data_IF_718339904167
#
_entry.id   IF_718339904167
#
_cell.length_a   1.000
_cell.length_b   1.000
_cell.length_c   1.000
_cell.angle_alpha   90.00
_cell.angle_beta   90.00
_cell.angle_gamma   90.00
#
_symmetry.space_group_name_H-M   'P 1'
#
loop_
_entity.id
_entity.type
_entity.pdbx_description
1 polymer ?
#
# COMPACT_ATOMS: atom_id res chain seq x y z
N UNK A 1 -6.60 -18.36 -17.79
CA UNK A 1 -7.49 -17.37 -18.48
C UNK A 1 -6.64 -15.98 -17.56
N UNK A 2 -6.51 -14.76 -17.99
CA UNK A 2 -6.30 -13.95 -17.47
C UNK A 2 -6.94 -13.27 -16.50
N UNK A 3 -6.39 -12.99 -15.02
CA UNK A 3 -6.97 -12.21 -13.76
C UNK A 3 -8.40 -11.69 -14.30
N UNK A 4 -8.70 -11.54 -13.76
CA UNK A 4 -10.38 -10.83 -13.80
C UNK A 4 -9.93 -9.03 -13.17
N UNK A 5 -9.35 -9.11 -12.17
CA UNK A 5 -8.75 -7.56 -11.56
C UNK A 5 -7.30 -7.69 -10.67
N UNK A 6 -6.51 -6.55 -11.13
CA UNK A 6 -5.69 -6.73 -10.08
C UNK A 6 -5.96 -5.28 -8.71
N UNK A 7 -5.50 -5.56 -8.13
CA UNK A 7 -6.06 -5.25 -6.43
C UNK A 7 -4.83 -4.60 -5.94
N UNK A 8 -4.16 -3.56 -5.70
CA UNK A 8 -3.26 -2.69 -5.33
C UNK A 8 -3.09 -2.45 -3.50
N UNK A 9 -2.69 -2.11 -2.78
CA UNK A 9 -1.99 -1.76 -1.85
C UNK A 9 -1.13 -0.50 -2.41
N UNK A 10 -1.20 0.72 -1.27
CA UNK A 10 -0.48 2.02 -2.12
C UNK A 10 0.81 2.33 -1.80
N UNK A 11 1.27 2.52 -0.27
CA UNK A 11 2.31 3.06 0.96
C UNK A 11 3.27 1.97 0.49
N UNK A 12 4.24 1.92 -0.27
CA UNK A 12 5.43 0.95 -0.39
C UNK A 12 5.14 0.48 -1.30
N UNK A 13 3.71 0.08 -1.94
CA UNK A 13 3.47 -1.14 -3.12
C UNK A 13 3.54 -0.33 -4.64
N UNK A 14 2.16 0.99 -4.70
CA UNK A 14 2.10 1.20 -5.78
C UNK A 14 3.48 2.48 -5.95
N UNK A 15 4.12 3.20 -5.08
CA UNK A 15 5.10 3.97 -4.50
C UNK A 15 5.75 3.92 -3.36
N UNK A 16 7.20 4.33 -3.09
CA UNK A 16 7.76 4.41 -1.66
C UNK A 16 7.62 5.91 -1.23
N UNK A 17 6.51 5.93 -0.36
CA UNK A 17 5.75 6.93 0.30
C UNK A 17 6.38 6.74 2.05
N UNK A 18 6.60 5.61 2.64
CA UNK A 18 6.37 5.65 3.94
C UNK A 18 7.47 6.54 4.51
N UNK A 19 8.85 6.82 4.22
CA UNK A 19 9.61 8.10 4.23
C UNK A 19 9.00 9.16 3.86
N UNK A 20 8.03 9.13 3.18
CA UNK A 20 6.96 10.71 3.00
C UNK A 20 6.54 10.93 4.33
N UNK A 21 5.73 9.72 4.52
CA UNK A 21 4.83 9.45 6.09
C UNK A 21 5.22 9.96 7.09
N UNK A 22 6.62 9.48 7.76
CA UNK A 22 7.32 9.60 8.34
C UNK A 22 7.97 10.90 8.66
N UNK A 23 8.03 11.91 7.91
CA UNK A 23 8.44 13.03 7.30
C UNK A 23 7.11 13.95 7.58
N UNK A 24 6.08 13.67 7.22
CA UNK A 24 5.12 14.51 7.60
C UNK A 24 4.29 14.52 9.21
N UNK A 25 4.72 13.07 9.75
CA UNK A 25 4.58 13.08 11.12
C UNK A 25 5.51 13.94 11.66
N UNK A 26 6.99 13.86 11.30
CA UNK A 26 7.66 14.86 12.04
C UNK A 26 7.28 16.39 12.34
N UNK A 27 6.64 16.66 10.77
CA UNK A 27 6.77 17.83 10.71
C UNK A 27 5.66 18.53 11.64
N UNK A 28 4.30 18.00 11.51
CA UNK A 28 3.13 17.78 12.15
C UNK A 28 3.75 17.98 14.02
N UNK A 29 4.79 17.06 14.40
CA UNK A 29 4.46 17.08 15.42
C UNK A 29 5.43 18.21 16.26
N UNK A 30 6.90 18.66 15.37
CA UNK A 30 7.41 20.17 15.68
C UNK A 30 6.23 21.07 15.53
N UNK A 31 5.30 21.64 14.39
CA UNK A 31 4.80 22.23 13.95
C UNK A 31 3.49 22.22 15.02
N UNK A 32 3.04 21.40 16.59
CA UNK A 32 2.68 21.29 17.17
C UNK A 32 3.26 21.36 18.66
N UNK A 33 4.53 21.77 18.39
CA UNK A 33 4.84 22.03 20.03
C UNK A 33 5.36 20.61 20.68
N UNK A 34 4.65 19.66 19.81
CA UNK A 34 4.95 18.14 20.48
C UNK A 34 6.68 17.75 20.64
N UNK A 35 6.89 17.00 21.94
CA UNK A 35 8.71 16.59 22.36
C UNK A 35 8.78 15.31 21.58
N UNK A 36 8.12 14.97 20.30
CA UNK A 36 8.52 13.75 19.81
C UNK A 36 9.17 13.79 18.24
N UNK A 37 10.01 13.06 18.27
CA UNK A 37 10.52 12.77 16.95
C UNK A 37 10.64 11.07 16.14
N UNK A 38 10.00 10.54 15.33
CA UNK A 38 10.08 9.56 14.89
C UNK A 38 11.53 9.38 13.83
N UNK A 39 12.32 9.01 14.51
CA UNK A 39 13.81 8.13 13.44
C UNK A 39 13.15 7.00 12.98
N UNK A 40 13.63 6.93 12.06
CA UNK A 40 13.65 5.13 10.90
C UNK A 40 13.41 4.05 11.86
N UNK A 41 14.42 4.05 12.64
CA UNK A 41 14.35 2.68 13.39
C UNK A 41 13.11 2.53 14.43
N UNK A 42 12.37 3.70 14.89
CA UNK A 42 11.22 3.84 15.66
C UNK A 42 10.11 3.67 14.80
N UNK A 43 10.43 4.47 13.68
CA UNK A 43 9.06 3.96 12.75
C UNK A 43 9.10 3.39 12.25
N UNK A 44 9.98 2.29 11.46
CA UNK A 44 9.83 0.93 11.15
C UNK A 44 9.02 -0.74 12.20
N UNK A 45 9.23 0.34 13.59
CA UNK A 45 8.56 -0.33 14.45
C UNK A 45 7.07 0.27 14.83
N UNK A 46 7.02 1.04 14.33
CA UNK A 46 5.75 1.37 14.81
C UNK A 46 4.87 1.64 13.38
N UNK A 47 4.98 0.67 12.26
CA UNK A 47 4.82 0.15 10.91
C UNK A 47 3.99 -0.96 11.65
N UNK A 48 4.38 -1.49 12.48
CA UNK A 48 3.47 -2.75 12.81
C UNK A 48 2.03 -2.17 13.25
N UNK A 49 1.78 -1.35 13.49
CA UNK A 49 0.30 -0.58 13.72
C UNK A 49 -0.21 -0.08 12.46
N UNK A 50 -1.36 -0.85 11.74
CA UNK A 50 -1.56 -0.34 10.59
C UNK A 50 -2.64 0.93 11.06
N UNK A 51 -2.52 2.20 9.84
CA UNK A 51 -3.53 3.38 10.53
C UNK A 51 -2.67 4.08 10.69
N UNK A 52 -2.86 5.47 10.32
CA UNK A 52 -2.02 6.78 11.43
C UNK A 52 -2.08 7.10 12.39
N UNK A 53 -3.63 7.07 12.70
CA UNK A 53 -4.43 7.50 13.72
C UNK A 53 -4.03 6.51 14.85
N UNK A 54 -3.99 5.09 14.56
CA UNK A 54 -3.70 3.76 15.33
C UNK A 54 -2.30 4.04 15.37
N UNK A 55 -1.59 4.21 15.16
CA UNK A 55 -0.13 4.40 15.08
C UNK A 55 0.37 5.80 16.24
N UNK A 56 -0.18 6.35 16.07
CA UNK A 56 -0.56 8.03 16.88
C UNK A 56 -0.83 7.11 18.54
N UNK A 57 -2.01 6.67 18.15
CA UNK A 57 -2.51 5.98 19.54
C UNK A 57 -1.69 5.02 20.39
N UNK A 58 -1.33 4.58 19.49
CA UNK A 58 0.28 3.27 20.01
C UNK A 58 0.97 3.59 20.27
N UNK A 59 1.49 4.95 19.77
CA UNK A 59 2.70 5.75 20.51
C UNK A 59 2.72 6.10 22.33
N UNK A 60 1.56 6.25 21.94
CA UNK A 60 1.28 7.57 23.31
C UNK A 60 0.92 6.15 24.43
N UNK A 61 1.31 5.12 24.38
CA UNK A 61 0.75 3.92 25.31
C UNK A 61 2.49 4.11 25.79
N UNK A 62 3.73 3.96 25.27
CA UNK A 62 4.92 4.09 25.63
C UNK A 62 5.27 5.38 26.19
N UNK A 63 5.06 6.19 25.18
CA UNK A 63 5.59 7.71 25.51
C UNK A 63 4.78 8.79 26.13
N UNK A 64 4.97 8.88 27.81
CA UNK A 64 4.17 9.93 28.74
C UNK A 64 4.27 11.21 28.28
N UNK A 65 5.29 11.90 28.01
CA UNK A 65 5.93 12.94 27.75
C UNK A 65 4.48 13.67 26.42
N UNK A 66 3.83 14.26 26.86
CA UNK A 66 3.50 15.18 25.62
C UNK A 66 1.66 13.95 25.23
N UNK A 67 1.44 12.81 25.73
CA UNK A 67 0.36 11.93 26.08
C UNK A 67 -0.92 12.42 26.13
N UNK A 68 -1.06 13.37 27.49
CA UNK A 68 -2.13 13.65 27.83
C UNK A 68 -2.74 15.13 26.81
N UNK A 69 -1.64 16.07 26.19
CA UNK A 69 -1.88 16.74 25.04
C UNK A 69 -2.37 16.33 24.01
N UNK A 70 -1.97 15.13 23.52
CA UNK A 70 -2.15 14.68 22.63
C UNK A 70 -3.61 13.65 22.32
N UNK A 71 -3.99 12.94 23.00
CA UNK A 71 -4.71 12.13 23.58
C UNK A 71 -5.98 12.32 22.42
N UNK A 72 -6.93 13.29 22.96
CA UNK A 72 -8.29 13.54 22.16
C UNK A 72 -7.87 14.64 21.26
N UNK A 73 -6.75 14.92 20.76
CA UNK A 73 -6.10 15.50 19.40
C UNK A 73 -5.57 14.54 18.55
N UNK A 74 -5.55 13.49 18.22
CA UNK A 74 -5.51 11.98 17.47
C UNK A 74 -5.85 12.13 15.80
N UNK A 75 -7.18 12.84 15.71
CA UNK A 75 -7.86 13.27 14.48
C UNK A 75 -6.99 14.29 14.17
N UNK A 76 -7.02 15.47 15.07
CA UNK A 76 -6.70 17.07 14.30
C UNK A 76 -5.03 16.77 13.86
N UNK A 77 -4.11 15.97 14.69
CA UNK A 77 -3.19 15.68 14.31
C UNK A 77 -2.89 14.95 13.05
N UNK A 78 -3.48 14.02 12.69
CA UNK A 78 -3.91 12.86 11.74
C UNK A 78 -3.93 13.67 10.42
N UNK A 79 -4.70 14.50 10.59
CA UNK A 79 -5.49 15.59 9.20
C UNK A 79 -3.94 16.50 9.38
N UNK A 80 -3.74 17.00 10.07
CA UNK A 80 -2.54 18.19 9.63
C UNK A 80 -1.38 17.35 9.13
N UNK A 81 -1.07 15.85 9.51
CA UNK A 81 -0.17 14.85 9.00
C UNK A 81 -0.81 14.51 7.47
N UNK A 82 -1.52 14.52 7.29
CA UNK A 82 -2.19 14.34 5.74
C UNK A 82 -2.04 15.72 4.67
N UNK A 83 -1.92 16.63 5.12
CA UNK A 83 -2.17 18.09 4.58
C UNK A 83 -0.55 17.95 4.21
N UNK A 84 0.42 17.40 4.95
CA UNK A 84 1.84 17.79 4.40
C UNK A 84 2.06 16.73 3.95
N UNK A 85 1.60 15.25 4.03
CA UNK A 85 1.77 14.41 3.11
C UNK A 85 1.87 14.81 1.64
N UNK A 86 0.11 14.85 1.80
CA UNK A 86 -0.02 15.46 0.26
C UNK A 86 0.81 16.88 -0.32
N UNK A 87 0.70 17.64 0.09
CA UNK A 87 2.14 18.79 0.03
C UNK A 87 3.63 17.73 -0.66
N UNK A 88 3.74 17.28 0.59
CA UNK A 88 5.18 16.44 -0.18
C UNK A 88 5.30 15.10 -1.29
N UNK A 89 3.95 14.49 -1.63
CA UNK A 89 3.57 13.67 -2.80
C UNK A 89 3.56 14.62 -3.23
N UNK A 90 2.90 16.22 -4.06
CA UNK A 90 2.40 16.90 -5.16
C UNK A 90 3.82 17.60 -5.09
N UNK A 91 4.85 17.30 -4.77
CA UNK A 91 6.13 17.72 -5.04
C UNK A 91 6.89 16.84 -6.49
N UNK A 92 6.46 15.58 -6.17
CA UNK A 92 6.65 14.97 -7.21
C UNK A 92 7.41 13.44 -6.68
N UNK A 93 6.33 12.27 -6.72
CA UNK A 93 6.60 10.91 -6.21
C UNK A 93 6.74 10.08 -7.49
N UNK A 94 7.49 9.25 -7.62
CA UNK A 94 7.60 8.30 -8.68
C UNK A 94 6.93 6.66 -8.58
N UNK A 95 5.92 6.32 -9.31
CA UNK A 95 5.59 5.04 -9.23
C UNK A 95 6.88 3.66 -9.04
N UNK A 96 6.73 2.85 -8.28
CA UNK A 96 7.59 1.82 -8.36
C UNK A 96 7.42 0.84 -9.60
N UNK A 97 9.01 0.96 -10.24
CA UNK A 97 9.25 -0.35 -11.45
C UNK A 97 7.88 -1.08 -11.93
N UNK A 98 7.59 -0.75 -13.11
CA UNK A 98 6.69 -1.81 -13.71
C UNK A 98 5.01 -1.63 -13.05
N UNK A 99 4.86 -0.78 -12.05
CA UNK A 99 3.51 -0.65 -11.86
C UNK A 99 2.63 0.40 -13.06
N UNK A 100 3.42 1.12 -13.30
CA UNK A 100 2.54 1.82 -14.51
C UNK A 100 2.16 1.28 -15.67
N UNK A 101 3.34 0.24 -16.16
CA UNK A 101 2.87 -0.36 -16.87
C UNK A 101 1.79 -1.39 -17.09
N UNK A 102 1.86 -1.87 -16.00
CA UNK A 102 0.93 -2.78 -15.37
C UNK A 102 -0.66 -2.82 -15.64
N UNK A 103 -0.30 -1.36 -15.08
CA UNK A 103 -1.58 -0.31 -15.10
C UNK A 103 -2.08 -0.20 -16.14
N UNK A 104 -1.04 0.33 -17.59
CA UNK A 104 -1.85 0.31 -18.37
C UNK A 104 -1.73 -0.82 -19.51
N UNK A 105 -1.23 -2.20 -18.98
CA UNK A 105 -1.76 -3.46 -19.75
C UNK A 105 -3.23 -3.96 -19.25
N UNK A 106 -3.20 -3.72 -18.03
CA UNK A 106 -4.43 -4.23 -17.70
C UNK A 106 -5.66 -3.11 -18.10
N UNK A 107 -5.68 -2.42 -18.39
CA UNK A 107 -7.09 -1.58 -18.63
C UNK A 107 -7.23 -2.00 -20.17
N UNK A 108 -5.92 -1.63 -20.58
CA UNK A 108 -5.79 -2.38 -22.34
C UNK A 108 -6.53 -3.47 -22.64
N UNK A 109 -6.31 -4.44 -21.50
CA UNK A 109 -7.29 -5.49 -21.62
C UNK A 109 -8.73 -6.12 -20.86
N UNK A 110 -9.04 -4.77 -20.45
CA UNK A 110 -10.07 -5.18 -19.94
C UNK A 110 -10.25 -5.72 -18.36
N UNK A 111 -9.10 -5.80 -17.82
CA UNK A 111 -8.93 -5.92 -16.58
C UNK A 111 -9.12 -4.91 -15.64
N UNK A 112 -10.04 -5.45 -14.84
CA UNK A 112 -10.15 -4.31 -13.44
C UNK A 112 -9.41 -4.07 -12.49
N UNK A 113 -9.55 -2.71 -12.31
CA UNK A 113 -8.66 -1.96 -10.73
C UNK A 113 -9.18 -1.81 -9.98
N UNK A 114 -8.43 -2.51 -8.83
CA UNK A 114 -8.72 -1.98 -7.68
C UNK A 114 -7.83 -1.10 -6.96
N UNK A 115 -8.21 -0.51 -5.71
CA UNK A 115 -7.34 0.22 -4.48
C UNK A 115 -7.70 -0.49 -2.88
N UNK A 116 -6.85 -1.45 -2.65
CA UNK A 116 -7.35 -2.11 -1.08
C UNK A 116 -6.03 -1.49 -0.12
N UNK A 117 -6.52 0.11 0.41
CA UNK A 117 -4.80 0.55 1.01
C UNK A 117 -6.00 0.86 2.37
N UNK A 118 -5.57 1.63 3.60
CA UNK A 118 -5.44 2.15 5.10
C UNK A 118 -4.65 3.20 4.97
N UNK A 119 -4.21 4.11 3.97
CA UNK A 119 -4.16 5.27 4.05
C UNK A 119 -5.63 5.89 3.66
N UNK A 120 -5.70 7.27 3.76
CA UNK A 120 -6.61 8.30 3.71
C UNK A 120 -6.75 8.65 2.10
N UNK A 121 -7.81 8.32 1.85
CA UNK A 121 -8.34 8.52 0.54
C UNK A 121 -7.77 9.91 -0.07
N UNK A 122 -7.16 11.49 0.46
CA UNK A 122 -6.93 12.14 0.00
C UNK A 122 -5.23 12.22 -0.13
N UNK A 123 -4.31 10.89 0.26
CA UNK A 123 -3.19 10.58 0.07
C UNK A 123 -3.03 9.71 -1.29
N UNK A 124 -4.19 8.64 -1.43
CA UNK A 124 -4.25 8.26 -2.89
C UNK A 124 -4.45 9.33 -3.72
N UNK A 125 -5.35 10.11 -3.91
CA UNK A 125 -5.56 11.04 -4.86
C UNK A 125 -4.59 11.90 -4.81
N UNK A 126 -3.68 12.72 -4.62
CA UNK A 126 -2.31 13.08 -4.43
C UNK A 126 -1.60 12.52 -4.83
N UNK A 127 -0.94 11.26 -4.50
CA UNK A 127 -0.06 10.09 -5.42
C UNK A 127 -0.37 10.02 -6.74
N UNK A 128 -1.65 9.46 -7.28
CA UNK A 128 -2.58 9.28 -8.44
C UNK A 128 -2.49 10.60 -9.21
N UNK A 129 -2.35 11.67 -8.84
CA UNK A 129 -2.78 12.56 -9.56
C UNK A 129 -0.87 13.14 -9.85
N UNK A 130 -0.06 13.03 -9.14
CA UNK A 130 1.56 13.34 -9.39
C UNK A 130 1.79 12.41 -10.19
N UNK A 131 1.63 11.31 -9.88
CA UNK A 131 2.13 9.86 -10.71
C UNK A 131 1.63 9.69 -12.44
N UNK A 132 0.43 9.71 -12.33
CA UNK A 132 -0.57 9.14 -13.54
C UNK A 132 -1.15 10.55 -14.26
N UNK A 133 -1.08 11.66 -13.85
CA UNK A 133 -2.43 12.91 -13.96
C UNK A 133 -3.20 12.68 -13.12
N UNK A 134 -4.20 13.81 -13.59
CA UNK A 134 -5.32 14.66 -13.26
C UNK A 134 -6.96 13.42 -13.22
N UNK A 135 -6.61 12.54 -14.18
CA UNK A 135 -7.57 11.37 -14.21
C UNK A 135 -7.30 10.12 -13.71
N UNK A 136 -6.13 9.68 -12.78
CA UNK A 136 -5.68 8.46 -12.31
C UNK A 136 -6.67 8.26 -11.47
N UNK A 137 -7.61 8.75 -11.23
CA UNK A 137 -8.81 8.12 -9.90
C UNK A 137 -9.38 7.29 -10.91
N UNK A 138 -9.50 7.89 -12.25
CA UNK A 138 -10.91 6.82 -12.81
C UNK A 138 -10.14 6.13 -14.01
N UNK A 139 -9.01 5.83 -13.39
CA UNK A 139 -8.15 4.34 -13.90
C UNK A 139 -8.55 3.39 -12.96
N UNK A 140 -9.32 3.46 -11.77
CA UNK A 140 -9.67 2.09 -10.61
C UNK A 140 -11.17 2.17 -10.96
N UNK A 141 -11.83 1.02 -11.10
CA UNK A 141 -12.86 0.74 -10.93
C UNK A 141 -13.57 0.50 -9.38
N UNK A 142 -12.62 0.48 -8.28
CA UNK A 142 -13.32 0.32 -6.74
C UNK A 142 -12.09 0.53 -5.84
N UNK A 143 -12.03 1.48 -4.97
CA UNK A 143 -11.36 1.86 -4.14
C UNK A 143 -11.65 1.80 -2.56
N UNK A 144 -10.77 1.28 -2.02
CA UNK A 144 -11.09 1.26 -0.57
C UNK A 144 -10.32 1.46 0.19
N UNK A 145 -10.30 2.68 0.86
CA UNK A 145 -9.06 3.50 1.39
C UNK A 145 -9.70 4.47 2.89
N UNK A 146 -8.67 4.30 3.89
CA UNK A 146 -8.54 4.53 5.15
C UNK A 146 -9.53 4.39 6.17
N UNK A 147 -10.95 5.07 6.40
CA UNK A 147 -11.80 4.50 7.43
C UNK A 147 -12.96 3.67 7.36
N UNK A 148 -12.83 3.53 5.86
CA UNK A 148 -13.96 2.68 4.59
C UNK A 148 -14.48 1.51 5.16
N UNK A 149 -13.64 1.37 6.01
CA UNK A 149 -13.85 -0.60 6.87
C UNK A 149 -13.62 -0.26 7.97
N UNK A 150 -13.99 -0.60 9.60
CA UNK A 150 -14.14 -0.73 10.57
C UNK A 150 -12.29 -1.36 11.06
N UNK A 151 -12.28 -2.37 10.29
CA UNK A 151 -10.61 -3.11 11.00
C UNK A 151 -10.14 -2.93 9.71
N UNK A 152 -8.62 -2.44 10.38
CA UNK A 152 -7.84 -2.20 9.40
C UNK A 152 -6.68 -3.71 9.29
N UNK A 153 -5.29 -3.59 8.11
CA UNK A 153 -4.88 -4.76 7.87
C UNK A 153 -4.38 -5.01 9.00
N UNK A 154 -4.16 -6.35 9.25
CA UNK A 154 -4.03 -7.72 8.81
C UNK A 154 -5.53 -8.07 8.72
N UNK A 155 -6.65 -7.70 9.24
CA UNK A 155 -8.43 -7.78 8.89
C UNK A 155 -8.13 -8.02 7.18
N UNK A 156 -9.12 -9.26 6.93
CA UNK A 156 -9.69 -8.64 5.36
C UNK A 156 -10.70 -7.48 4.89
N UNK A 157 -10.73 -6.79 5.70
CA UNK A 157 -11.82 -6.43 5.43
C UNK A 157 -11.86 -4.87 3.99
N UNK A 158 -10.93 -4.38 4.40
CA UNK A 158 -10.98 -3.62 3.42
C UNK A 158 -10.48 -4.48 1.28
N UNK A 159 -9.84 -5.52 1.38
CA UNK A 159 -10.42 -6.48 0.30
C UNK A 159 -11.42 -6.94 0.04
N UNK A 160 -12.51 -7.23 1.16
CA UNK A 160 -13.58 -7.70 0.99
C UNK A 160 -14.36 -6.80 0.58
N UNK A 161 -13.99 -5.49 1.17
CA UNK A 161 -15.08 -4.15 0.71
C UNK A 161 -14.80 -3.94 -0.81
N UNK A 162 -13.31 -4.24 -1.45
CA UNK A 162 -13.25 -4.20 -3.05
C UNK A 162 -13.41 -5.20 -3.38
N UNK A 163 -13.68 -6.40 -3.32
CA UNK A 163 -13.61 -7.27 -3.79
C UNK A 163 -15.65 -7.43 -4.46
N UNK A 164 -16.28 -6.73 -3.32
CA UNK A 164 -17.42 -6.77 -3.15
C UNK A 164 -17.57 -5.88 -4.24
N UNK A 165 -17.32 -4.40 -4.12
CA UNK A 165 -17.34 -3.09 -5.02
C UNK A 165 -17.14 -3.85 -7.12
N UNK A 166 -16.23 -4.44 -6.78
CA UNK A 166 -15.69 -5.14 -8.33
C UNK A 166 -16.73 -6.11 -8.68
N UNK A 167 -17.67 -6.80 -7.58
CA UNK A 167 -17.92 -7.76 -7.66
C UNK A 167 -17.65 -9.20 -8.53
N UNK A 168 -16.32 -9.38 -7.75
CA UNK A 168 -16.01 -10.63 -8.57
C UNK A 168 -15.29 -11.49 -7.03
N UNK A 169 -15.22 -13.12 -7.84
CA UNK A 169 -14.58 -13.66 -6.47
C UNK A 169 -13.03 -13.28 -6.38
N UNK A 170 -12.47 -13.63 -4.79
CA UNK A 170 -11.16 -13.48 -4.74
C UNK A 170 -10.49 -14.23 -5.68
N UNK A 171 -10.39 -15.69 -5.61
CA UNK A 171 -10.16 -16.62 -7.19
C UNK A 171 -9.36 -16.37 -8.14
N UNK A 172 -10.19 -15.01 -8.61
CA UNK A 172 -10.28 -15.00 -10.02
C UNK A 172 -9.20 -13.35 -10.16
N UNK A 173 -9.19 -12.54 -8.73
CA UNK A 173 -8.25 -11.26 -8.56
C UNK A 173 -6.75 -12.05 -7.88
N UNK A 174 -5.75 -10.60 -8.50
CA UNK A 174 -4.67 -11.04 -7.94
C UNK A 174 -4.58 -9.62 -7.01
N UNK A 175 -3.90 -9.95 -5.68
CA UNK A 175 -3.46 -8.91 -5.02
C UNK A 175 -1.90 -8.61 -5.03
N UNK A 176 -1.34 -7.20 -4.69
CA UNK A 176 -0.45 -6.51 -4.66
C UNK A 176 0.30 -5.97 -3.43
N UNK A 177 1.20 -6.19 -2.84
CA UNK A 177 1.31 -5.57 -1.21
C UNK A 177 2.87 -5.16 -1.35
N UNK A 178 2.94 -4.73 -0.11
CA UNK A 178 4.72 -5.03 0.22
C UNK A 178 4.83 -4.91 1.39
N UNK A 179 4.07 -5.33 2.36
CA UNK A 179 4.13 -5.51 3.61
C UNK A 179 3.41 -6.97 4.60
N UNK A 180 3.77 -7.53 5.64
CA UNK A 180 3.25 -8.93 6.26
C UNK A 180 1.93 -8.44 6.66
N UNK A 181 1.42 -7.45 6.69
CA UNK A 181 0.08 -6.97 7.56
C UNK A 181 -0.79 -7.67 6.45
N UNK A 182 0.17 -6.72 5.21
CA UNK A 182 -0.69 -6.47 3.85
C UNK A 182 -1.00 -8.22 3.52
N UNK A 183 -0.24 -8.98 3.23
CA UNK A 183 -0.11 -10.42 2.91
C UNK A 183 -0.83 -10.87 3.33
N UNK A 184 -1.04 -10.56 5.28
CA UNK A 184 -2.33 -11.51 5.82
C UNK A 184 -3.99 -11.22 5.21
N UNK A 185 -3.85 -9.62 5.41
CA UNK A 185 -5.44 -8.95 4.96
C UNK A 185 -5.60 -9.80 3.67
N UNK A 186 -4.90 -9.45 2.60
CA UNK A 186 -4.96 -10.29 1.48
C UNK A 186 -5.46 -11.80 0.96
N UNK A 187 -4.96 -12.72 1.99
CA UNK A 187 -5.07 -13.81 1.91
C UNK A 187 -5.78 -14.68 2.80
N UNK A 188 -5.92 -13.67 3.83
CA UNK A 188 -7.57 -14.05 4.66
C UNK A 188 -8.78 -13.67 3.81
N UNK A 189 -8.56 -12.77 2.84
CA UNK A 189 -9.62 -12.23 1.84
C UNK A 189 -9.48 -13.38 0.61
N UNK A 190 -8.60 -14.48 0.81
CA UNK A 190 -8.94 -15.58 -0.33
C UNK A 190 -7.83 -15.17 -1.71
N UNK A 191 -7.48 -13.81 -1.26
CA UNK A 191 -6.66 -13.72 -2.75
C UNK A 191 -5.31 -14.04 -3.11
N UNK A 192 -4.87 -14.70 -4.17
CA UNK A 192 -3.33 -14.80 -4.67
C UNK A 192 -2.63 -13.11 -4.43
N UNK A 193 -1.29 -13.60 -3.61
CA UNK A 193 -0.73 -12.01 -3.40
C UNK A 193 0.64 -12.35 -4.39
N UNK A 194 1.15 -10.70 -4.85
CA UNK A 194 2.61 -10.87 -5.44
C UNK A 194 2.83 -9.53 -4.41
N UNK A 195 4.16 -10.15 -3.83
CA UNK A 195 4.95 -9.01 -2.99
C UNK A 195 6.05 -8.37 -3.33
N UNK A 196 5.88 -6.96 -3.13
CA UNK A 196 7.06 -5.87 -4.01
C UNK A 196 8.04 -5.63 -2.46
N UNK A 197 8.57 -5.82 -1.40
CA UNK A 197 8.82 -5.18 -0.20
C UNK A 197 9.59 -4.07 -0.57
N UNK A 198 9.16 -2.98 0.31
CA UNK A 198 9.72 -1.43 0.33
C UNK A 198 10.59 -1.56 1.30
N UNK A 199 11.56 0.03 1.48
CA UNK A 199 12.41 0.53 2.10
C UNK A 199 12.21 -0.02 3.78
N UNK A 200 11.08 -0.23 4.47
CA UNK A 200 11.27 -0.32 5.53
C UNK A 200 10.33 -1.69 5.81
N UNK A 201 10.18 -2.71 5.02
CA UNK A 201 9.72 -4.46 5.11
C UNK A 201 10.81 -5.39 4.28
N UNK A 202 11.68 -4.64 3.93
CA UNK A 202 12.82 -5.35 2.95
C UNK A 202 13.41 -6.06 4.36
N UNK A 203 13.41 -7.19 3.85
CA UNK A 203 14.02 -8.24 4.89
C UNK A 203 13.02 -8.37 5.57
N UNK A 204 11.87 -8.39 5.60
CA UNK A 204 10.67 -9.22 6.24
C UNK A 204 10.21 -10.65 5.64
N UNK A 205 9.65 -11.45 6.31
CA UNK A 205 9.31 -12.39 6.07
C UNK A 205 7.01 -12.46 5.40
N UNK A 206 7.21 -12.98 4.26
CA UNK A 206 6.15 -13.09 3.78
C UNK A 206 5.13 -14.54 3.20
N UNK A 207 5.08 -14.92 4.72
CA UNK A 207 4.51 -16.32 4.02
C UNK A 207 3.44 -16.38 3.84
N UNK A 208 3.09 -17.48 2.64
CA UNK A 208 2.17 -17.98 1.71
C UNK A 208 1.50 -16.80 0.57
N UNK A 209 2.38 -15.59 0.35
CA UNK A 209 2.72 -15.01 -1.03
C UNK A 209 3.01 -15.56 -2.42
N UNK A 210 2.61 -15.32 -2.80
CA UNK A 210 2.39 -16.50 -4.08
C UNK A 210 4.35 -15.87 -4.97
N UNK A 211 4.54 -14.62 -5.24
CA UNK A 211 5.71 -14.37 -5.00
C UNK A 211 6.30 -13.33 -4.38
N UNK A 212 7.57 -12.91 -4.51
CA UNK A 212 8.07 -12.06 -3.69
C UNK A 212 9.28 -11.33 -4.49
N UNK A 213 9.16 -10.28 -5.10
CA UNK A 213 9.81 -9.85 -6.16
C UNK A 213 10.44 -8.70 -5.74
N UNK A 214 11.51 -8.01 -5.85
CA UNK A 214 12.06 -6.41 -5.81
C UNK A 214 11.29 -5.24 -6.03
N UNK A 215 10.75 -5.86 -7.53
CA UNK A 215 9.40 -4.72 -7.85
C UNK A 215 8.83 -5.32 -9.20
N UNK A 216 7.93 -4.52 -9.83
CA UNK A 216 6.89 -5.26 -10.97
C UNK A 216 7.98 -5.70 -12.01
N UNK A 217 9.49 -5.15 -12.50
CA UNK A 217 10.10 -5.52 -13.44
C UNK A 217 9.74 -4.21 -14.60
N UNK A 218 10.33 -3.80 -15.20
CA UNK A 218 11.16 -2.83 -16.35
C UNK A 218 11.77 -3.90 -17.70
N UNK A 219 11.33 -3.42 -19.31
CA UNK A 219 12.19 -4.06 -20.35
C UNK A 219 13.18 -4.31 -19.84
N UNK A 220 13.92 -2.94 -19.69
CA UNK A 220 15.33 -2.44 -19.63
C UNK A 220 16.25 -2.44 -18.39
N UNK A 221 15.05 -2.96 -17.13
CA UNK A 221 15.14 -3.12 -15.63
C UNK A 221 14.41 -4.66 -14.81
N UNK A 222 14.97 -5.52 -15.20
CA UNK A 222 14.23 -6.78 -14.80
C UNK A 222 14.07 -6.80 -13.06
N UNK A 223 13.07 -7.39 -12.59
CA UNK A 223 12.61 -7.37 -11.38
C UNK A 223 13.84 -8.39 -11.11
N UNK A 224 14.63 -8.40 -9.64
CA UNK A 224 15.36 -9.70 -9.02
C UNK A 224 13.66 -10.46 -8.31
N UNK A 225 14.08 -12.03 -8.75
CA UNK A 225 13.19 -12.79 -7.87
C UNK A 225 13.86 -13.02 -6.58
N UNK A 226 12.87 -12.88 -5.69
CA UNK A 226 12.88 -13.22 -3.98
C UNK A 226 12.63 -14.42 -3.28
N UNK A 227 11.27 -14.81 -3.70
CA UNK A 227 10.74 -16.13 -3.70
C UNK A 227 9.57 -16.45 -4.41
N UNK A 228 8.79 -17.58 -4.27
CA UNK A 228 7.68 -18.40 -4.73
C UNK A 228 7.65 -18.58 -6.55
N UNK A 229 6.75 -18.16 -7.32
CA UNK A 229 6.59 -18.13 -8.36
C UNK A 229 7.55 -16.89 -9.26
N UNK A 230 7.63 -17.04 -10.73
CA UNK A 230 8.34 -16.48 -11.21
C UNK A 230 9.75 -16.01 -11.41
N UNK A 231 10.51 -17.68 -11.00
CA UNK A 231 11.72 -16.72 -11.01
C UNK A 231 12.26 -17.55 -12.87
N UNK A 232 13.06 -16.68 -13.26
CA UNK A 232 13.69 -16.90 -14.40
C UNK A 232 12.94 -15.80 -15.99
N UNK A 233 11.72 -15.25 -14.75
CA UNK A 233 11.08 -14.34 -15.63
C UNK A 233 11.31 -12.88 -15.09
N UNK A 234 11.31 -11.60 -16.19
CA UNK A 234 12.18 -10.44 -16.08
C UNK A 234 11.13 -9.35 -15.62
N UNK A 235 9.53 -9.20 -15.93
CA UNK A 235 8.60 -8.55 -16.28
C UNK A 235 7.35 -9.56 -15.22
N UNK A 236 6.26 -8.22 -14.42
CA UNK A 236 5.29 -8.80 -14.26
C UNK A 236 4.06 -8.86 -15.08
N UNK A 237 3.89 -9.97 -15.96
CA UNK A 237 2.99 -9.27 -16.75
C UNK A 237 1.34 -9.93 -17.07
N UNK A 238 0.09 -9.81 -17.01
CA UNK A 238 -0.86 -10.48 -17.25
C UNK A 238 -0.76 -11.61 -17.74
N UNK A 239 0.24 -12.26 -18.60
CA UNK A 239 -0.17 -13.40 -18.82
C UNK A 239 0.85 -14.27 -17.92
N UNK A 240 1.60 -13.47 -17.25
CA UNK A 240 3.13 -14.08 -16.00
C UNK A 240 1.79 -14.51 -14.97
N UNK A 241 1.04 -13.72 -14.56
CA UNK A 241 0.14 -13.73 -13.57
C UNK A 241 -0.86 -14.58 -13.83
N UNK A 242 -1.89 -15.07 -15.16
CA UNK A 242 -2.30 -15.79 -15.78
C UNK A 242 -1.85 -16.92 -14.97
N UNK A 243 -0.65 -17.67 -15.88
CA UNK A 243 0.55 -18.55 -15.09
C UNK A 243 0.81 -18.85 -13.43
N UNK A 244 0.96 -17.88 -13.15
CA UNK A 244 1.43 -18.45 -11.55
C UNK A 244 -0.13 -18.45 -10.94
N UNK A 245 -0.84 -18.08 -10.99
CA UNK A 245 -1.99 -18.44 -9.97
C UNK A 245 -2.78 -19.46 -10.51
N UNK A 246 -2.57 -20.22 -11.89
CA UNK A 246 -3.35 -21.55 -12.29
C UNK A 246 -1.98 -22.37 -11.64
N UNK A 247 -0.47 -22.30 -11.27
CA UNK A 247 0.55 -22.95 -10.50
C UNK A 247 0.39 -23.38 -8.84
N UNK A 248 -0.35 -22.21 -8.39
CA UNK A 248 -0.50 -22.21 -6.96
C UNK A 248 -1.82 -23.37 -6.60
#
# INVERSE_FOLDING_TARGET
MLPSALIFDVDGTLAETEELHRQAFNATFAAEQLPWHWDATLYRKLLDVTGGKERIAHFLKSEPDGAERAADRIPELHRAKTDRYTALVAAGTALRPGVARLIREAKAAGVKLGIATTTSLPNVEALLESSLGPDAMALFDAVGAGDVVPAKKPAPDIYLYVLDALKLPAADCVAFEDSTNGVRAARAAGLPTIVTPGLYTEGDDFPGALAVLSDLGEPDAPYRHLAGVGAGESLVTLAALARWCRAA
#
